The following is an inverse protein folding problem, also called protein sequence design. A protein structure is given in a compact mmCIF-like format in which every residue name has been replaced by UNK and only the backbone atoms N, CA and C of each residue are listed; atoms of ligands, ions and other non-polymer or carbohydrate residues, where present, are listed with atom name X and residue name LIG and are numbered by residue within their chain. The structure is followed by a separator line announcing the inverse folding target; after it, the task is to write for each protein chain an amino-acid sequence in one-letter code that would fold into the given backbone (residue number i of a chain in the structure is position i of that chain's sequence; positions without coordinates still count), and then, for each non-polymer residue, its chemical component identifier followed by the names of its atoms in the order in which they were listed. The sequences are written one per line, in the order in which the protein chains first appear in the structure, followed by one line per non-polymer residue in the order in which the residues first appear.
data_IF_759082175359
#
_entry.id   IF_759082175359
#
_cell.length_a   1.000
_cell.length_b   1.000
_cell.length_c   1.000
_cell.angle_alpha   90.00
_cell.angle_beta   90.00
_cell.angle_gamma   90.00
#
_symmetry.space_group_name_H-M   'P 1'
#
loop_
_entity.id
_entity.type
_entity.pdbx_description
1 polymer ?
#
# COMPACT_ATOMS: atom_id res chain seq x y z
N UNK A 1 -14.28 3.97 -2.90
CA UNK A 1 -13.57 3.61 -1.62
C UNK A 1 -14.21 2.11 -0.40
N UNK A 2 -15.76 2.89 -0.33
CA UNK A 2 -16.39 1.45 0.71
C UNK A 2 -16.17 -0.03 0.36
N UNK A 3 -16.06 -0.16 -0.79
CA UNK A 3 -15.45 -1.36 -1.84
C UNK A 3 -14.29 -2.01 -0.90
N UNK A 4 -13.29 -1.03 -0.89
CA UNK A 4 -12.20 -1.60 -0.52
C UNK A 4 -12.56 -1.51 1.07
N UNK A 5 -12.74 -0.96 1.43
CA UNK A 5 -12.64 -0.90 2.85
C UNK A 5 -13.58 -1.99 3.66
N UNK A 6 -14.62 -2.62 3.05
CA UNK A 6 -15.46 -4.07 2.84
C UNK A 6 -14.44 -5.15 2.63
N UNK A 7 -13.80 -5.21 1.62
CA UNK A 7 -13.58 -6.16 1.01
C UNK A 7 -12.42 -6.21 2.11
N UNK A 8 -11.13 -5.26 2.68
CA UNK A 8 -10.27 -5.24 4.01
C UNK A 8 -10.69 -6.09 4.53
N UNK A 9 -11.96 -5.35 5.16
CA UNK A 9 -12.54 -5.83 6.64
C UNK A 9 -12.68 -7.33 6.31
N UNK A 10 -13.53 -7.89 5.04
CA UNK A 10 -13.50 -9.18 5.08
C UNK A 10 -12.16 -9.96 5.09
N UNK A 11 -10.96 -10.23 4.03
CA UNK A 11 -10.21 -10.45 4.23
C UNK A 11 -9.21 -10.15 6.11
N UNK A 12 -9.92 -9.97 6.79
CA UNK A 12 -9.01 -9.44 7.99
C UNK A 12 -7.60 -8.42 7.90
N UNK A 13 -7.86 -7.64 6.19
CA UNK A 13 -6.40 -6.58 6.08
C UNK A 13 -6.81 -5.33 7.21
N UNK A 14 -6.34 -5.49 7.91
CA UNK A 14 -5.81 -4.14 8.91
C UNK A 14 -5.47 -2.88 8.78
N UNK A 15 -3.98 -3.32 8.40
CA UNK A 15 -2.42 -2.19 7.94
C UNK A 15 -2.45 -2.44 6.71
N UNK A 16 -2.75 -1.38 5.86
CA UNK A 16 -1.64 -0.79 4.07
C UNK A 16 -0.83 0.08 4.31
N UNK A 17 0.26 -0.71 4.27
CA UNK A 17 1.93 0.39 4.15
C UNK A 17 1.60 0.77 2.25
N UNK A 18 1.62 2.07 2.12
CA UNK A 18 1.48 2.54 0.96
C UNK A 18 2.80 3.33 0.65
N UNK A 19 3.53 2.92 0.17
CA UNK A 19 4.70 3.52 -0.39
C UNK A 19 5.08 4.54 -1.59
N UNK A 20 5.51 5.62 -1.62
CA UNK A 20 5.12 6.46 -3.09
C UNK A 20 3.45 7.11 -3.62
N UNK A 21 3.48 7.51 -4.72
CA UNK A 21 2.34 8.53 -4.89
C UNK A 21 2.69 9.97 -4.72
N UNK A 22 2.16 10.44 -5.29
CA UNK A 22 2.86 12.41 -5.61
C UNK A 22 2.45 12.98 -4.60
N UNK A 23 2.31 14.12 -3.83
CA UNK A 23 2.13 14.55 -2.96
C UNK A 23 0.34 15.24 -2.85
N UNK A 24 -0.05 15.19 -4.29
CA UNK A 24 -1.48 15.50 -4.12
C UNK A 24 -2.31 14.28 -4.55
N UNK A 25 -2.02 13.04 -4.67
CA UNK A 25 -2.28 11.72 -4.80
C UNK A 25 -2.26 11.35 -3.30
N UNK A 26 -1.20 12.10 -2.22
CA UNK A 26 -1.15 11.41 -0.60
C UNK A 26 -2.00 12.13 -0.16
N UNK A 27 -2.53 13.75 -0.20
CA UNK A 27 -3.27 14.49 0.27
C UNK A 27 -4.19 14.43 -0.15
N UNK A 28 -5.42 14.01 -1.68
CA UNK A 28 -6.12 12.88 -1.70
C UNK A 28 -6.42 11.86 -1.26
N UNK A 29 -5.55 10.78 -0.66
CA UNK A 29 -5.54 9.85 -0.13
C UNK A 29 -5.64 9.79 1.30
N UNK A 30 -4.84 10.39 2.23
CA UNK A 30 -5.65 11.42 3.41
C UNK A 30 -6.97 11.56 3.96
N UNK A 31 -7.26 12.37 2.76
CA UNK A 31 -8.13 13.20 2.51
C UNK A 31 -10.17 12.06 3.00
N UNK A 32 -9.48 11.16 1.90
CA UNK A 32 -10.18 10.06 1.72
C UNK A 32 -10.16 8.88 3.03
N UNK A 33 -9.17 8.66 3.37
CA UNK A 33 -9.33 7.97 4.42
C UNK A 33 -9.23 8.32 5.65
N UNK A 34 -9.94 9.51 6.06
CA UNK A 34 -10.39 9.92 7.16
C UNK A 34 -11.80 9.44 7.40
N UNK A 35 -12.64 8.93 5.94
CA UNK A 35 -14.11 8.08 6.00
C UNK A 35 -13.67 7.06 6.04
N UNK A 36 -12.84 6.21 5.80
CA UNK A 36 -12.57 4.67 6.31
C UNK A 36 -12.47 3.98 7.54
N UNK A 37 -13.51 3.20 7.92
CA UNK A 37 -13.23 2.50 9.19
C UNK A 37 -12.32 1.25 9.26
N UNK A 38 -11.89 0.82 8.17
CA UNK A 38 -10.35 0.46 7.71
C UNK A 38 -9.99 -0.10 6.36
N UNK A 39 -8.87 -0.33 5.95
CA UNK A 39 -7.70 -0.51 6.81
C UNK A 39 -7.28 1.00 7.42
N UNK A 40 -6.56 0.69 8.12
CA UNK A 40 -5.37 1.94 8.60
C UNK A 40 -4.46 2.07 7.37
N UNK A 41 -4.23 2.79 6.92
CA UNK A 41 -3.12 3.33 5.77
C UNK A 41 -2.02 4.27 6.41
N UNK A 42 -0.83 3.40 5.92
CA UNK A 42 0.41 4.51 6.49
C UNK A 42 1.57 4.59 5.08
N UNK A 43 1.15 6.44 4.72
CA UNK A 43 1.50 6.51 3.85
C UNK A 43 3.09 6.78 3.68
N UNK A 44 4.14 6.53 3.09
CA UNK A 44 5.46 6.72 3.01
C UNK A 44 5.95 7.65 1.78
N UNK A 45 7.03 8.33 1.95
CA UNK A 45 7.39 8.96 0.92
C UNK A 45 8.60 8.38 0.27
N UNK A 46 8.55 8.05 -1.03
CA UNK A 46 9.61 7.37 -2.08
C UNK A 46 10.40 8.26 -2.23
N UNK A 47 10.65 9.49 -2.08
CA UNK A 47 11.79 10.54 -2.04
C UNK A 47 12.96 10.54 -1.27
N UNK A 48 13.42 9.45 -0.16
CA UNK A 48 14.25 9.41 0.42
C UNK A 48 15.09 8.72 0.27
N UNK A 49 16.10 8.91 0.63
CA UNK A 49 17.36 7.69 0.74
C UNK A 49 16.90 6.33 1.31
N UNK A 50 16.79 5.00 0.49
CA UNK A 50 16.39 3.99 1.24
C UNK A 50 16.90 3.76 2.26
N UNK A 51 16.03 3.59 3.46
CA UNK A 51 16.58 2.99 4.18
C UNK A 51 15.59 1.70 4.92
N UNK A 52 16.00 0.65 5.23
CA UNK A 52 15.78 -0.47 5.62
C UNK A 52 15.64 -0.45 6.72
N UNK A 53 15.96 0.12 7.92
CA UNK A 53 15.45 -0.01 9.53
C UNK A 53 13.65 0.90 9.94
N UNK A 54 13.76 1.61 8.46
CA UNK A 54 12.46 1.93 8.21
C UNK A 54 11.44 1.48 7.68
N UNK A 55 11.97 0.98 7.06
CA UNK A 55 11.15 -0.03 6.00
C UNK A 55 10.22 -1.27 6.33
N UNK A 56 11.98 -2.02 7.56
CA UNK A 56 11.23 -3.51 8.23
C UNK A 56 10.58 -2.70 9.87
N UNK A 57 10.63 -1.59 10.46
CA UNK A 57 9.72 -1.11 11.37
C UNK A 57 8.18 -0.44 10.89
N UNK A 58 8.26 -0.53 9.78
CA UNK A 58 6.94 -0.26 8.98
C UNK A 58 6.19 -1.32 8.40
N UNK A 59 6.80 -2.59 7.69
CA UNK A 59 6.47 -3.28 7.36
C UNK A 59 5.83 -4.33 8.83
N UNK A 60 6.67 -4.43 9.63
CA UNK A 60 6.46 -5.10 10.89
C UNK A 60 4.76 -4.65 11.23
N UNK A 61 3.66 -5.45 11.32
CA UNK A 61 3.05 -5.64 11.43
C UNK A 61 1.53 -5.01 10.46
N UNK A 62 2.62 -4.59 9.16
CA UNK A 62 1.63 -4.42 7.87
C UNK A 62 0.70 -6.16 7.62
N UNK A 63 -0.67 -5.79 7.00
CA UNK A 63 -1.26 -7.07 6.62
C UNK A 63 -0.31 -6.86 4.90
N UNK A 64 -0.39 -5.65 4.55
CA UNK A 64 -0.05 -5.89 2.66
C UNK A 64 0.75 -4.50 2.62
N UNK A 65 1.91 -4.71 2.10
CA UNK A 65 2.77 -3.41 1.49
C UNK A 65 1.86 -3.14 -0.23
N UNK A 66 2.11 -2.03 -0.22
CA UNK A 66 1.26 -1.24 -1.91
C UNK A 66 2.49 -0.62 -2.22
N UNK A 67 2.87 -0.77 -3.34
CA UNK A 67 4.40 0.38 -4.08
C UNK A 67 3.31 0.75 -5.17
N UNK A 68 2.94 1.95 -4.60
CA UNK A 68 2.18 2.88 -5.72
C UNK A 68 3.39 3.76 -6.74
N UNK A 69 2.74 3.27 -7.83
CA UNK A 69 3.83 3.37 -9.15
C UNK A 69 3.34 4.61 -10.27
N UNK A 70 2.85 5.95 -9.52
CA UNK A 70 3.18 6.88 -10.47
C UNK A 70 4.62 7.91 -9.53
N UNK A 71 6.07 8.04 -10.87
CA UNK A 71 6.36 8.51 -10.70
C UNK A 71 7.62 9.30 -9.65
N UNK A 72 7.15 8.64 -8.45
CA UNK A 72 8.54 8.84 -7.40
C UNK A 72 9.02 8.14 -6.56
N UNK A 73 9.56 6.49 -6.55
CA UNK A 73 9.40 5.57 -6.07
C UNK A 73 11.14 5.16 -6.91
N UNK A 74 12.36 5.38 -6.30
CA UNK A 74 13.03 4.49 -6.86
C UNK A 74 13.40 3.38 -6.91
N UNK A 75 14.02 2.56 -8.01
CA UNK A 75 14.04 1.03 -7.79
C UNK A 75 14.58 0.80 -6.70
N UNK A 76 15.82 1.53 -6.15
CA UNK A 76 16.72 1.00 -4.91
C UNK A 76 15.46 1.15 -3.46
N UNK A 77 14.54 2.40 -3.63
CA UNK A 77 13.53 2.22 -2.68
C UNK A 77 12.80 1.22 -2.52
N UNK A 78 12.21 0.55 -3.74
CA UNK A 78 11.56 -0.56 -4.49
C UNK A 78 11.85 -1.92 -3.60
N UNK A 79 13.31 -1.71 -3.90
CA UNK A 79 13.84 -3.67 -3.18
C UNK A 79 13.80 -3.26 -1.91
N UNK A 80 14.36 -2.02 -1.40
CA UNK A 80 14.39 -1.85 0.10
C UNK A 80 13.32 -2.67 0.41
N UNK A 81 11.95 -2.16 0.31
CA UNK A 81 10.20 -2.18 0.60
C UNK A 81 9.83 -4.14 0.37
N UNK A 82 10.71 -4.62 -0.85
CA UNK A 82 10.37 -5.98 -1.41
C UNK A 82 11.04 -6.80 -0.04
N UNK A 83 12.32 -6.43 0.31
CA UNK A 83 13.30 -7.41 0.89
C UNK A 83 12.80 -7.46 2.56
N UNK A 84 12.15 -6.08 3.08
CA UNK A 84 11.18 -5.91 4.17
C UNK A 84 9.79 -6.93 4.35
N UNK A 85 9.16 -6.52 3.09
CA UNK A 85 8.44 -7.33 3.17
C UNK A 85 8.56 -8.70 3.18
N UNK A 86 9.33 -9.30 1.97
CA UNK A 86 10.09 -11.22 2.35
C UNK A 86 10.59 -11.08 3.41
N UNK A 87 10.91 -10.60 4.34
CA UNK A 87 11.56 -11.14 5.49
C UNK A 87 10.66 -11.00 6.66
N UNK A 88 9.60 -10.72 6.64
CA UNK A 88 8.21 -10.22 7.12
C UNK A 88 7.58 -11.30 6.95
N UNK A 89 7.10 -12.22 6.09
CA UNK A 89 5.81 -12.92 5.37
C UNK A 89 5.02 -11.75 4.58
N UNK A 90 5.56 -10.62 4.72
CA UNK A 90 3.99 -9.36 4.39
C UNK A 90 3.89 -9.53 2.69
N UNK A 91 2.62 -9.67 2.18
CA UNK A 91 2.22 -9.81 0.67
C UNK A 91 2.74 -8.24 0.09
N UNK A 92 3.14 -8.29 -1.23
CA UNK A 92 3.48 -7.02 -2.04
C UNK A 92 2.82 -6.70 -2.94
N UNK A 93 1.85 -5.53 -3.03
CA UNK A 93 1.67 -5.55 -4.29
C UNK A 93 2.15 -4.00 -5.13
N UNK A 94 2.03 -4.27 -6.37
CA UNK A 94 2.56 -3.08 -7.33
C UNK A 94 0.88 -2.50 -7.91
N UNK A 95 1.12 -1.37 -7.82
CA UNK A 95 -0.14 -0.58 -8.54
C UNK A 95 0.60 0.20 -9.66
N UNK A 96 0.42 0.32 -11.14
CA UNK A 96 1.29 0.67 -12.25
C UNK A 96 0.21 2.10 -12.22
N UNK A 97 0.28 3.14 -13.42
CA UNK A 97 0.56 4.11 -13.46
C UNK A 97 -0.83 4.07 -15.08
N UNK A 98 -1.02 3.01 -14.81
CA UNK A 98 -2.21 3.44 -16.05
C UNK A 98 -3.68 4.03 -15.66
N UNK A 99 -4.06 4.12 -14.13
CA UNK A 99 -4.70 5.24 -13.90
C UNK A 99 -4.25 5.61 -12.82
N UNK A 100 -4.21 7.08 -12.72
CA UNK A 100 -4.29 7.92 -11.78
C UNK A 100 -4.86 8.54 -10.40
N UNK A 101 -4.23 8.81 -9.50
CA UNK A 101 -4.67 9.14 -8.28
C UNK A 101 -5.23 8.31 -7.42
N UNK A 102 -5.46 8.05 -6.18
CA UNK A 102 -6.85 7.11 -5.16
C UNK A 102 -7.02 6.17 -5.88
N UNK A 103 -7.83 6.09 -6.97
CA UNK A 103 -8.70 5.07 -7.37
C UNK A 103 -7.46 4.10 -7.69
N UNK A 104 -6.55 4.12 -8.54
CA UNK A 104 -5.86 2.82 -8.94
C UNK A 104 -5.20 2.24 -7.80
N UNK A 105 -5.59 3.03 -6.94
CA UNK A 105 -4.72 2.34 -5.04
C UNK A 105 -5.98 1.22 -4.91
N UNK A 106 -6.82 1.94 -4.27
CA UNK A 106 -8.29 1.28 -3.91
C UNK A 106 -8.54 -0.21 -4.89
N UNK A 107 -8.54 0.08 -6.09
CA UNK A 107 -8.54 -0.34 -7.13
C UNK A 107 -7.88 -2.09 -7.14
N UNK A 108 -6.61 -1.41 -6.94
CA UNK A 108 -5.59 -2.98 -6.84
C UNK A 108 -5.17 -3.27 -5.25
N UNK A 109 -5.52 -2.55 -4.40
CA UNK A 109 -6.36 -3.30 -2.94
C UNK A 109 -7.12 -4.44 -3.32
N UNK A 110 -8.50 -3.91 -3.49
CA UNK A 110 -9.58 -4.64 -3.92
C UNK A 110 -9.45 -6.06 -4.68
N UNK A 111 -8.58 -5.77 -5.87
CA UNK A 111 -8.41 -6.79 -6.22
C UNK A 111 -7.46 -7.82 -5.84
N UNK A 112 -6.31 -7.62 -4.94
CA UNK A 112 -5.67 -8.39 -4.73
C UNK A 112 -6.30 -8.89 -3.09
N UNK A 113 -7.05 -8.34 -2.67
CA UNK A 113 -8.03 -9.16 -1.47
C UNK A 113 -8.84 -10.12 -2.20
N UNK A 114 -9.66 -9.80 -3.30
CA UNK A 114 -10.91 -10.21 -3.41
C UNK A 114 -10.14 -12.07 -4.58
N UNK A 115 -8.84 -11.82 -4.94
CA UNK A 115 -7.51 -13.59 -5.01
C UNK A 115 -7.30 -13.48 -4.20
N UNK A 116 -6.77 -13.37 -3.04
CA UNK A 116 -5.88 -13.68 -1.67
C UNK A 116 -7.69 -14.48 -1.22
N UNK A 117 -8.27 -13.93 -0.35
CA UNK A 117 -9.53 -14.81 -0.24
C UNK A 117 -9.82 -15.97 -0.63
N UNK A 118 -10.10 -15.88 -1.56
CA UNK A 118 -10.26 -17.41 -2.84
C UNK A 118 -9.44 -18.62 -2.73
N UNK A 119 -8.24 -18.26 -1.95
CA UNK A 119 -6.73 -19.25 -2.08
C UNK A 119 -7.10 -19.76 -0.54
N UNK A 120 -7.44 -19.69 0.27
CA UNK A 120 -8.14 -20.36 1.36
C UNK A 120 -9.29 -20.69 1.50
#
# INVERSE_FOLDING_TARGET
YAAMSRACAAAKVRRVVVVGGGDDSRADLRRRALDWPAPEVVLVEGKRRPDSARARAKVQGADLVVLWGSTIVSHAETDVWKAAAEAAGTPVITVGSGQKGVASLARGITEWVGRYSRAE
#
